data_IF_376454353447
#
_entry.id   IF_376454353447
#
_cell.length_a   1.000
_cell.length_b   1.000
_cell.length_c   1.000
_cell.angle_alpha   90.00
_cell.angle_beta   90.00
_cell.angle_gamma   90.00
#
_symmetry.space_group_name_H-M   'P 1'
#
loop_
_entity.id
_entity.type
_entity.pdbx_description
1 polymer ?
#
# COMPACT_ATOMS: atom_id res chain seq x y z
N UNK A 1 -17.52 -34.13 -26.15
CA UNK A 1 -16.43 -33.30 -26.92
C UNK A 1 -17.60 -33.02 -27.97
N UNK A 2 -17.30 -31.11 -27.81
CA UNK A 2 -17.82 -30.23 -28.68
C UNK A 2 -16.55 -29.96 -29.83
N UNK A 3 -16.24 -30.29 -30.60
CA UNK A 3 -15.55 -30.32 -31.65
C UNK A 3 -15.28 -28.60 -31.52
N UNK A 4 -14.34 -28.15 -31.37
CA UNK A 4 -14.01 -26.71 -31.79
C UNK A 4 -13.88 -26.22 -33.06
N UNK A 5 -14.83 -25.92 -33.62
CA UNK A 5 -14.85 -25.51 -35.46
C UNK A 5 -13.95 -24.17 -35.19
N UNK A 6 -12.99 -24.21 -36.40
CA UNK A 6 -11.79 -23.07 -36.50
C UNK A 6 -13.01 -22.21 -36.81
N UNK A 7 -12.59 -21.00 -35.72
CA UNK A 7 -13.24 -19.71 -36.46
C UNK A 7 -12.35 -19.08 -37.25
N UNK A 8 -11.49 -19.33 -37.68
CA UNK A 8 -10.77 -18.30 -38.67
C UNK A 8 -11.07 -19.50 -40.08
N UNK A 9 -11.39 -20.49 -40.29
CA UNK A 9 -11.44 -21.19 -41.27
C UNK A 9 -12.92 -20.95 -41.87
N UNK A 10 -13.65 -21.15 -40.60
CA UNK A 10 -14.94 -20.18 -41.21
C UNK A 10 -14.86 -19.08 -41.65
N UNK A 11 -14.48 -18.27 -41.54
CA UNK A 11 -14.38 -17.10 -41.90
C UNK A 11 -13.89 -16.72 -43.45
N UNK A 12 -12.69 -17.55 -43.58
CA UNK A 12 -12.14 -17.58 -44.54
C UNK A 12 -13.69 -18.18 -45.55
N UNK A 13 -14.31 -19.28 -45.47
CA UNK A 13 -15.69 -19.54 -46.04
C UNK A 13 -16.70 -18.52 -46.53
N UNK A 14 -16.86 -17.69 -45.59
CA UNK A 14 -17.47 -16.86 -45.30
C UNK A 14 -17.14 -15.85 -46.53
N UNK A 15 -16.06 -15.42 -46.36
CA UNK A 15 -15.53 -14.53 -47.48
C UNK A 15 -15.39 -14.88 -48.66
N UNK A 16 -15.08 -16.09 -49.17
CA UNK A 16 -15.12 -16.83 -50.39
C UNK A 16 -16.32 -17.19 -51.06
N UNK A 17 -17.38 -17.35 -50.04
CA UNK A 17 -18.42 -17.37 -50.67
C UNK A 17 -19.66 -15.82 -50.73
N UNK A 18 -18.82 -15.01 -49.86
CA UNK A 18 -19.49 -14.14 -50.49
C UNK A 18 -19.04 -13.10 -51.91
N UNK A 19 -17.73 -13.24 -51.43
CA UNK A 19 -16.53 -13.34 -52.75
C UNK A 19 -17.39 -13.49 -54.53
N UNK A 20 -18.15 -14.97 -54.40
CA UNK A 20 -18.39 -15.22 -55.41
C UNK A 20 -19.72 -14.67 -55.62
N UNK A 21 -20.93 -14.37 -54.17
CA UNK A 21 -21.78 -13.79 -54.56
C UNK A 21 -22.00 -12.01 -55.01
N UNK A 22 -20.72 -11.64 -54.57
CA UNK A 22 -20.57 -9.90 -55.55
C UNK A 22 -20.28 -9.85 -56.48
N UNK A 23 -18.96 -11.36 -56.98
CA UNK A 23 -18.86 -11.21 -58.57
C UNK A 23 -20.05 -11.74 -59.36
N UNK A 24 -21.10 -12.12 -59.36
CA UNK A 24 -22.04 -12.55 -59.78
C UNK A 24 -23.59 -11.38 -59.09
N UNK A 25 -23.42 -10.62 -58.61
CA UNK A 25 -24.11 -9.51 -57.88
C UNK A 25 -23.61 -8.24 -58.34
N UNK A 26 -22.73 -7.86 -58.33
CA UNK A 26 -21.89 -6.69 -58.03
C UNK A 26 -21.92 -5.60 -57.19
N UNK A 27 -22.51 -6.60 -55.81
CA UNK A 27 -22.81 -6.17 -54.66
C UNK A 27 -21.45 -6.15 -53.96
N UNK A 28 -21.58 -4.60 -52.95
CA UNK A 28 -20.33 -4.41 -52.02
C UNK A 28 -19.89 -5.20 -51.11
N UNK A 29 -18.74 -5.87 -50.96
CA UNK A 29 -18.28 -6.30 -49.72
C UNK A 29 -17.71 -5.74 -48.67
N UNK A 30 -18.39 -6.10 -47.61
CA UNK A 30 -17.94 -5.76 -46.29
C UNK A 30 -17.39 -6.60 -45.21
N UNK A 31 -16.29 -6.07 -44.16
CA UNK A 31 -15.78 -6.80 -43.03
C UNK A 31 -17.23 -7.13 -41.95
N UNK A 32 -17.88 -6.53 -42.20
CA UNK A 32 -19.41 -6.12 -41.31
C UNK A 32 -20.67 -7.79 -42.15
N UNK A 33 -20.56 -7.83 -43.25
CA UNK A 33 -21.24 -9.38 -43.92
C UNK A 33 -20.36 -10.45 -43.70
N UNK A 34 -18.53 -10.07 -43.74
CA UNK A 34 -18.09 -11.58 -43.38
C UNK A 34 -18.24 -12.15 -42.02
N UNK A 35 -18.18 -11.24 -41.08
CA UNK A 35 -18.12 -11.16 -39.72
C UNK A 35 -19.55 -12.12 -39.35
N UNK A 36 -20.39 -11.26 -39.85
CA UNK A 36 -22.11 -11.71 -39.84
C UNK A 36 -22.37 -13.25 -39.86
N UNK A 37 -21.70 -13.68 -41.13
CA UNK A 37 -22.04 -14.73 -42.15
C UNK A 37 -21.20 -15.94 -40.82
N UNK A 38 -19.84 -15.33 -40.46
CA UNK A 38 -19.23 -16.59 -40.34
C UNK A 38 -19.28 -16.62 -38.25
N UNK A 39 -20.36 -15.54 -38.15
CA UNK A 39 -19.99 -15.49 -36.33
C UNK A 39 -19.34 -15.00 -35.67
N UNK A 40 -18.19 -14.02 -35.85
CA UNK A 40 -17.23 -13.89 -35.24
C UNK A 40 -17.26 -12.17 -35.16
N UNK A 41 -16.33 -11.60 -33.94
CA UNK A 41 -16.82 -9.81 -34.06
C UNK A 41 -15.69 -9.54 -35.03
N UNK A 42 -16.24 -8.68 -35.67
CA UNK A 42 -15.77 -7.78 -36.74
C UNK A 42 -14.19 -7.31 -36.02
N UNK A 43 -13.85 -7.26 -35.07
CA UNK A 43 -12.78 -6.34 -34.13
C UNK A 43 -11.95 -7.59 -34.50
N UNK A 44 -12.34 -8.94 -34.80
CA UNK A 44 -11.12 -9.62 -35.13
C UNK A 44 -9.99 -9.86 -36.06
N UNK A 45 -10.97 -9.18 -37.39
CA UNK A 45 -10.08 -8.72 -38.66
C UNK A 45 -9.01 -7.05 -38.72
N UNK A 46 -8.64 -6.70 -36.91
CA UNK A 46 -8.45 -5.76 -36.73
C UNK A 46 -7.05 -6.06 -35.71
N UNK A 47 -7.06 -7.56 -35.93
CA UNK A 47 -6.07 -8.41 -34.60
C UNK A 47 -6.23 -8.35 -33.13
N UNK A 48 -7.52 -7.32 -32.53
CA UNK A 48 -8.10 -7.45 -31.54
C UNK A 48 -8.95 -8.95 -31.11
N UNK A 49 -8.09 -9.89 -31.47
CA UNK A 49 -8.08 -11.28 -30.93
C UNK A 49 -7.86 -11.83 -29.41
N UNK A 50 -8.81 -12.38 -28.68
CA UNK A 50 -7.87 -12.76 -27.36
C UNK A 50 -7.19 -14.29 -27.75
N UNK A 51 -6.25 -13.92 -28.19
CA UNK A 51 -5.27 -15.14 -28.30
C UNK A 51 -3.78 -14.95 -28.14
N UNK A 52 -2.98 -15.89 -27.15
CA UNK A 52 -1.54 -15.66 -27.12
C UNK A 52 -0.84 -16.06 -28.46
N UNK A 53 -1.72 -16.95 -29.57
CA UNK A 53 -0.76 -17.05 -30.57
C UNK A 53 -0.75 -15.90 -31.34
N UNK A 54 0.66 -15.29 -31.97
CA UNK A 54 0.82 -14.30 -32.71
C UNK A 54 0.72 -14.73 -34.17
N UNK A 55 0.79 -15.94 -34.42
CA UNK A 55 0.32 -16.13 -35.85
C UNK A 55 -1.19 -16.55 -36.57
N UNK A 56 -1.73 -16.58 -35.43
CA UNK A 56 -3.34 -16.61 -35.21
C UNK A 56 -3.67 -15.40 -35.70
N UNK A 57 -3.16 -14.44 -35.11
CA UNK A 57 -3.59 -12.96 -34.91
C UNK A 57 -3.18 -12.63 -36.42
N UNK A 58 -2.08 -12.44 -36.86
CA UNK A 58 -1.41 -11.94 -37.83
C UNK A 58 -2.46 -12.82 -38.92
N UNK A 59 -2.94 -13.81 -38.98
CA UNK A 59 -3.49 -14.70 -40.41
C UNK A 59 -5.05 -13.83 -39.79
N UNK A 60 -5.61 -13.69 -38.66
CA UNK A 60 -7.17 -12.58 -38.37
C UNK A 60 -7.01 -11.31 -39.29
N UNK A 61 -5.68 -10.67 -39.89
CA UNK A 61 -5.50 -9.32 -40.19
C UNK A 61 -5.19 -9.50 -41.36
N UNK A 62 -4.70 -10.76 -42.07
CA UNK A 62 -4.63 -10.79 -43.37
C UNK A 62 -5.87 -10.72 -44.45
N UNK A 63 -6.43 -11.65 -43.73
CA UNK A 63 -7.93 -11.85 -43.92
C UNK A 63 -8.25 -10.28 -44.25
N UNK A 64 -8.29 -9.32 -43.14
CA UNK A 64 -9.44 -8.50 -43.16
C UNK A 64 -8.37 -7.21 -44.03
N UNK A 65 -7.13 -8.08 -44.26
CA UNK A 65 -6.32 -6.80 -45.58
C UNK A 65 -7.09 -7.82 -47.07
N UNK A 66 -7.12 -8.63 -47.20
CA UNK A 66 -7.67 -9.72 -48.25
C UNK A 66 -8.81 -9.18 -48.53
N UNK A 67 -9.64 -9.00 -47.66
CA UNK A 67 -11.11 -8.34 -47.74
C UNK A 67 -11.52 -6.69 -48.80
N UNK A 68 -10.15 -6.01 -47.69
CA UNK A 68 -10.36 -4.63 -47.84
C UNK A 68 -9.74 -4.24 -49.49
N UNK A 69 -8.72 -4.92 -49.53
CA UNK A 69 -7.90 -5.19 -50.76
C UNK A 69 -8.88 -4.91 -52.09
N UNK A 70 -9.68 -6.46 -52.18
CA UNK A 70 -10.85 -7.13 -52.77
C UNK A 70 -11.99 -5.55 -52.88
N UNK A 71 -12.67 -4.95 -51.82
CA UNK A 71 -13.28 -4.17 -51.81
C UNK A 71 -12.99 -2.51 -52.66
N UNK A 72 -11.42 -2.84 -52.23
CA UNK A 72 -10.88 -1.43 -52.89
C UNK A 72 -10.80 -1.67 -54.62
N UNK A 73 -10.54 -2.74 -54.81
CA UNK A 73 -10.84 -3.30 -56.07
C UNK A 73 -11.85 -2.95 -57.12
N UNK A 74 -12.61 -2.62 -55.76
CA UNK A 74 -14.39 -2.90 -56.63
C UNK A 74 -14.81 -0.83 -56.95
N UNK A 75 -13.81 -0.47 -55.99
CA UNK A 75 -14.49 1.17 -56.32
C UNK A 75 -13.57 1.75 -57.34
N UNK A 76 -14.65 2.19 -58.13
CA UNK A 76 -14.63 3.57 -59.56
C UNK A 76 -14.11 4.47 -59.01
N UNK A 77 -12.70 5.40 -59.45
CA UNK A 77 -12.05 6.47 -59.00
C UNK A 77 -13.36 7.95 -58.64
N UNK A 78 -14.35 7.79 -58.70
CA UNK A 78 -14.93 8.47 -58.78
C UNK A 78 -15.89 9.06 -57.51
N UNK A 79 -15.11 8.78 -56.46
CA UNK A 79 -15.91 9.19 -54.77
C UNK A 79 -14.75 9.18 -54.28
N UNK A 80 -13.82 9.86 -54.95
CA UNK A 80 -13.00 10.27 -53.79
C UNK A 80 -13.51 11.98 -53.63
N UNK A 81 -14.23 11.87 -52.36
CA UNK A 81 -14.14 13.31 -51.50
C UNK A 81 -14.78 14.06 -52.50
N UNK A 82 -16.40 14.38 -52.79
CA UNK A 82 -17.13 15.52 -52.82
C UNK A 82 -16.77 16.42 -51.79
N UNK A 83 -16.95 17.75 -51.87
CA UNK A 83 -16.98 19.00 -51.10
C UNK A 83 -18.30 18.58 -50.24
N UNK A 84 -19.03 18.48 -50.25
CA UNK A 84 -20.29 17.63 -49.61
C UNK A 84 -20.30 16.99 -48.80
N UNK A 85 -19.18 16.07 -48.87
CA UNK A 85 -18.82 14.50 -48.13
C UNK A 85 -17.97 14.88 -46.92
N UNK A 86 -17.16 16.30 -46.95
CA UNK A 86 -16.07 16.55 -45.95
C UNK A 86 -16.95 17.43 -45.23
N UNK A 87 -17.37 18.31 -45.71
CA UNK A 87 -18.55 19.59 -45.38
C UNK A 87 -19.61 18.61 -44.01
N UNK A 88 -19.97 17.34 -44.46
CA UNK A 88 -21.24 17.10 -43.84
C UNK A 88 -19.99 16.38 -42.52
N UNK A 89 -19.21 15.43 -43.23
CA UNK A 89 -18.22 14.94 -41.91
C UNK A 89 -17.60 16.27 -40.85
N UNK A 90 -17.45 17.39 -41.57
CA UNK A 90 -16.94 18.34 -40.42
C UNK A 90 -17.93 18.88 -39.78
N UNK A 91 -19.20 19.03 -40.39
CA UNK A 91 -20.56 19.45 -39.42
C UNK A 91 -20.76 18.30 -38.24
N UNK A 92 -20.57 17.14 -38.45
CA UNK A 92 -20.78 15.67 -37.70
C UNK A 92 -19.73 16.00 -36.51
N UNK A 93 -18.57 16.61 -36.93
CA UNK A 93 -17.30 16.38 -35.87
C UNK A 93 -17.47 17.70 -34.95
N UNK A 94 -18.09 18.45 -35.63
CA UNK A 94 -18.27 20.18 -34.61
C UNK A 94 -19.48 19.47 -33.29
N UNK A 95 -20.59 18.65 -34.27
CA UNK A 95 -21.89 18.71 -33.15
C UNK A 95 -21.26 17.78 -32.44
N UNK A 96 -20.59 16.72 -32.41
CA UNK A 96 -19.97 16.30 -31.76
C UNK A 96 -18.97 16.53 -30.29
N UNK A 97 -18.25 17.46 -30.92
CA UNK A 97 -17.40 18.64 -30.07
C UNK A 97 -18.07 18.92 -29.17
N UNK A 98 -19.33 20.01 -29.63
CA UNK A 98 -20.28 20.40 -28.49
C UNK A 98 -20.78 19.31 -27.50
N UNK A 99 -20.94 18.42 -28.27
CA UNK A 99 -21.65 17.83 -26.99
C UNK A 99 -20.28 16.83 -26.23
N UNK A 100 -19.34 16.69 -26.51
CA UNK A 100 -18.35 16.57 -25.80
C UNK A 100 -18.17 17.44 -24.79
N UNK A 101 -18.16 18.93 -25.13
CA UNK A 101 -17.81 19.95 -24.15
C UNK A 101 -18.55 19.74 -23.24
N UNK A 102 -20.14 19.62 -23.42
CA UNK A 102 -21.58 19.68 -22.56
C UNK A 102 -21.44 19.04 -21.69
N UNK A 103 -20.64 17.14 -22.33
CA UNK A 103 -20.62 16.13 -20.89
C UNK A 103 -18.99 16.77 -20.31
N UNK A 104 -18.11 17.15 -20.49
CA UNK A 104 -16.96 17.80 -19.98
C UNK A 104 -17.40 18.79 -18.80
N UNK A 105 -18.43 19.95 -19.01
CA UNK A 105 -19.29 20.64 -17.75
C UNK A 105 -19.33 19.50 -17.27
N UNK A 106 -20.45 19.00 -17.29
CA UNK A 106 -21.22 18.35 -16.34
C UNK A 106 -20.66 17.46 -15.64
N UNK A 107 -19.26 16.71 -16.43
CA UNK A 107 -18.31 15.95 -15.44
C UNK A 107 -17.66 16.65 -14.20
N UNK A 108 -17.38 17.90 -14.89
CA UNK A 108 -16.66 19.03 -13.93
C UNK A 108 -17.65 19.41 -12.44
N UNK A 109 -18.56 19.55 -12.99
CA UNK A 109 -20.09 19.53 -12.00
C UNK A 109 -19.74 18.84 -10.76
N UNK A 110 -19.99 17.39 -11.44
CA UNK A 110 -19.93 16.01 -10.39
C UNK A 110 -18.58 15.94 -9.44
N UNK A 111 -17.78 16.39 -10.58
CA UNK A 111 -16.43 16.10 -9.33
C UNK A 111 -16.45 16.98 -8.55
N UNK A 112 -16.82 18.77 -9.06
CA UNK A 112 -16.65 19.51 -7.66
C UNK A 112 -17.72 19.01 -6.64
N UNK A 113 -18.91 18.56 -6.69
CA UNK A 113 -19.66 18.02 -6.06
C UNK A 113 -19.52 16.77 -5.17
N UNK A 114 -18.72 15.64 -5.59
CA UNK A 114 -18.05 14.75 -5.58
C UNK A 114 -16.77 15.27 -4.03
N UNK A 115 -15.89 16.10 -4.85
CA UNK A 115 -14.87 16.83 -3.89
C UNK A 115 -15.76 17.59 -2.94
N UNK A 116 -16.65 18.45 -1.83
CA UNK A 116 -17.34 18.96 -1.52
C UNK A 116 -17.51 17.82 -0.49
N UNK A 117 -18.55 16.73 -1.28
CA UNK A 117 -19.07 15.92 -0.06
C UNK A 117 -17.72 15.14 0.68
N UNK A 118 -16.23 14.93 -0.18
CA UNK A 118 -15.69 14.30 0.53
C UNK A 118 -14.97 15.23 1.66
N UNK A 119 -14.81 16.44 1.18
CA UNK A 119 -14.22 17.51 2.40
C UNK A 119 -15.47 17.50 3.49
N UNK A 120 -16.48 17.51 3.05
CA UNK A 120 -18.19 16.97 4.33
C UNK A 120 -18.36 15.51 5.07
N UNK A 121 -17.74 14.52 4.35
CA UNK A 121 -17.31 13.55 4.87
C UNK A 121 -16.16 13.41 5.68
N UNK A 122 -14.93 13.95 5.52
CA UNK A 122 -13.73 13.95 5.77
C UNK A 122 -13.96 14.66 7.72
N UNK A 123 -14.78 15.81 7.37
CA UNK A 123 -14.85 16.65 8.79
C UNK A 123 -16.19 15.58 9.59
N UNK A 124 -17.23 15.29 9.44
CA UNK A 124 -17.78 14.51 10.15
C UNK A 124 -16.90 13.17 10.41
N UNK A 125 -15.60 12.41 9.50
CA UNK A 125 -15.10 11.15 10.43
C UNK A 125 -13.74 11.70 11.31
N UNK A 126 -13.74 13.08 11.39
CA UNK A 126 -12.63 13.82 12.38
C UNK A 126 -13.33 14.31 13.68
N UNK A 127 -14.70 14.01 13.47
CA UNK A 127 -15.28 14.74 14.37
C UNK A 127 -16.26 13.24 15.59
N UNK A 128 -16.35 12.30 14.54
CA UNK A 128 -16.65 10.73 15.05
C UNK A 128 -15.44 9.76 15.69
N UNK A 129 -14.28 10.55 15.21
CA UNK A 129 -13.20 10.10 15.80
C UNK A 129 -12.73 10.93 16.98
N UNK A 130 -12.40 12.07 16.73
CA UNK A 130 -13.03 13.08 18.35
C UNK A 130 -13.74 12.23 19.41
N UNK A 131 -15.01 11.92 19.03
CA UNK A 131 -16.40 11.52 19.63
C UNK A 131 -15.98 10.02 20.13
N UNK A 132 -15.19 9.43 19.53
CA UNK A 132 -14.87 8.33 19.81
C UNK A 132 -13.54 7.82 20.83
N UNK A 133 -12.87 8.73 20.95
CA UNK A 133 -11.21 9.03 21.85
C UNK A 133 -11.92 9.71 23.02
N UNK A 134 -13.36 10.76 23.17
CA UNK A 134 -13.70 11.43 23.98
C UNK A 134 -14.68 10.14 25.08
N UNK A 135 -15.50 8.77 24.10
CA UNK A 135 -16.25 8.06 24.41
C UNK A 135 -15.02 7.10 25.53
N UNK A 136 -14.18 6.46 24.58
CA UNK A 136 -12.66 5.95 25.24
C UNK A 136 -11.90 5.91 26.23
N UNK A 137 -11.53 7.77 26.54
CA UNK A 137 -11.41 8.05 27.57
C UNK A 137 -12.41 8.50 28.73
N UNK A 138 -13.42 8.55 28.37
CA UNK A 138 -14.75 8.68 29.33
C UNK A 138 -14.85 7.25 30.05
N UNK A 139 -14.66 5.93 29.33
CA UNK A 139 -14.81 4.55 29.25
C UNK A 139 -13.98 4.40 30.37
N UNK A 140 -12.29 4.82 30.24
CA UNK A 140 -11.24 4.60 31.08
C UNK A 140 -11.30 5.41 32.26
N UNK A 141 -12.20 7.22 32.24
CA UNK A 141 -12.01 7.27 33.68
C UNK A 141 -13.38 6.27 34.07
N UNK A 142 -14.71 6.28 33.77
CA UNK A 142 -15.84 5.72 34.41
C UNK A 142 -15.10 4.65 34.63
N UNK A 143 -14.24 3.32 34.10
CA UNK A 143 -14.21 2.13 35.07
C UNK A 143 -12.99 2.60 35.84
N UNK A 144 -11.93 3.52 35.83
CA UNK A 144 -11.26 4.00 37.22
C UNK A 144 -11.53 4.21 38.44
N UNK A 145 -12.86 4.83 38.41
CA UNK A 145 -13.65 5.33 39.40
C UNK A 145 -14.46 4.53 40.11
N UNK A 146 -15.49 3.67 39.48
CA UNK A 146 -16.23 2.52 39.94
C UNK A 146 -16.41 1.27 39.87
N UNK A 147 -15.26 0.50 39.64
CA UNK A 147 -15.12 -1.08 39.84
C UNK A 147 -14.07 -1.47 40.13
N UNK A 148 -13.81 -2.63 41.53
CA UNK A 148 -12.74 -3.22 41.67
C UNK A 148 -12.73 -4.23 40.74
N UNK A 149 -12.60 -4.20 39.91
CA UNK A 149 -12.53 -5.30 38.80
C UNK A 149 -10.82 -5.39 39.22
N UNK A 150 -10.44 -6.62 40.34
CA UNK A 150 -9.13 -6.97 39.71
C UNK A 150 -8.24 -7.65 38.85
N UNK A 151 -8.29 -6.54 37.74
CA UNK A 151 -7.52 -7.40 36.49
C UNK A 151 -6.65 -7.96 36.72
N UNK A 152 -6.43 -9.48 36.51
CA UNK A 152 -5.20 -10.57 37.09
C UNK A 152 -4.06 -10.12 35.74
N UNK A 153 -4.26 -8.67 35.10
CA UNK A 153 -2.93 -8.19 34.08
C UNK A 153 -1.76 -7.81 35.61
N UNK A 154 -0.47 -7.64 34.12
CA UNK A 154 0.83 -7.71 35.26
C UNK A 154 1.08 -6.54 34.51
N UNK A 155 1.31 -5.45 35.81
CA UNK A 155 2.45 -4.51 35.10
C UNK A 155 3.42 -4.92 33.97
N UNK A 156 3.68 -4.01 32.90
CA UNK A 156 4.93 -4.28 31.68
C UNK A 156 5.97 -3.97 32.75
N UNK A 157 6.76 -5.64 33.13
CA UNK A 157 8.60 -5.17 33.29
C UNK A 157 9.46 -4.26 32.17
N UNK A 158 9.72 -2.79 32.94
CA UNK A 158 10.08 -2.27 31.61
C UNK A 158 12.00 -2.51 32.19
N UNK A 159 12.34 -2.70 31.45
CA UNK A 159 14.58 -2.82 31.62
C UNK A 159 14.87 -1.78 30.66
N UNK A 160 15.39 -0.82 31.11
CA UNK A 160 16.22 -0.24 29.99
C UNK A 160 17.93 0.20 30.22
N UNK A 161 18.53 0.04 29.53
CA UNK A 161 20.15 0.35 29.67
C UNK A 161 20.28 2.09 30.71
N UNK A 162 19.77 2.80 30.36
CA UNK A 162 19.52 3.96 30.50
C UNK A 162 19.23 4.25 32.43
N UNK A 163 18.75 3.36 32.52
CA UNK A 163 18.25 3.60 34.01
C UNK A 163 19.28 2.88 34.74
N UNK A 164 20.53 2.18 34.11
CA UNK A 164 21.52 1.56 34.79
C UNK A 164 23.11 2.11 34.84
N UNK A 165 23.06 2.89 33.55
CA UNK A 165 23.92 4.18 33.35
C UNK A 165 24.58 5.27 34.86
N UNK A 166 25.89 4.72 35.42
CA UNK A 166 26.42 5.70 36.39
C UNK A 166 27.28 6.67 35.10
N UNK A 167 27.65 6.62 34.69
CA UNK A 167 28.44 8.00 33.73
C UNK A 167 28.26 7.95 32.50
N UNK A 168 29.00 9.27 32.17
CA UNK A 168 28.49 9.63 30.45
C UNK A 168 29.65 8.80 29.33
N UNK A 169 30.89 8.28 29.80
CA UNK A 169 31.53 7.28 29.37
C UNK A 169 31.06 6.24 28.93
N UNK A 170 31.80 5.90 27.46
CA UNK A 170 30.96 4.52 27.17
C UNK A 170 31.65 3.37 27.59
N UNK A 171 32.40 3.11 28.47
CA UNK A 171 32.48 2.10 29.48
C UNK A 171 31.42 1.68 30.28
N UNK A 172 30.78 2.91 31.09
CA UNK A 172 29.34 3.16 31.72
C UNK A 172 28.30 2.69 30.62
N UNK A 173 28.08 3.27 29.30
CA UNK A 173 27.12 2.46 28.47
C UNK A 173 27.21 1.07 28.37
N UNK A 174 28.35 0.53 28.04
CA UNK A 174 28.79 -0.93 28.25
C UNK A 174 28.46 -1.63 29.03
N UNK A 175 28.78 -0.97 30.37
CA UNK A 175 28.56 -1.46 31.70
C UNK A 175 26.93 -1.66 32.24
N UNK A 176 26.10 -1.27 31.42
CA UNK A 176 24.71 -0.54 31.56
C UNK A 176 24.07 -1.55 31.11
N UNK A 177 24.29 -1.40 29.69
CA UNK A 177 23.97 -2.72 28.96
C UNK A 177 23.79 -4.36 29.17
N UNK A 178 25.30 -5.05 29.71
CA UNK A 178 25.41 -5.82 30.30
C UNK A 178 24.41 -6.14 31.27
N UNK A 179 24.31 -5.35 32.38
CA UNK A 179 22.94 -5.14 33.45
C UNK A 179 21.44 -5.24 32.99
N UNK A 180 21.37 -4.60 32.12
CA UNK A 180 19.75 -4.83 31.61
C UNK A 180 20.08 -5.99 30.77
N UNK A 181 20.74 -6.94 29.55
CA UNK A 181 20.59 -8.37 29.34
C UNK A 181 20.52 -9.11 30.61
N UNK A 182 21.54 -9.10 31.69
CA UNK A 182 21.21 -9.99 32.80
C UNK A 182 19.56 -9.56 33.35
N UNK A 183 19.13 -8.37 33.66
CA UNK A 183 17.84 -8.07 34.28
C UNK A 183 16.65 -8.72 33.11
N UNK A 184 17.07 -8.89 31.96
CA UNK A 184 16.49 -9.37 30.64
C UNK A 184 16.21 -10.98 30.94
N UNK A 185 17.64 -11.70 31.26
CA UNK A 185 17.50 -12.99 31.11
C UNK A 185 16.71 -13.20 32.36
N UNK A 186 16.64 -12.82 33.87
CA UNK A 186 15.69 -13.44 35.07
C UNK A 186 14.38 -13.04 34.92
N UNK A 187 14.25 -12.32 34.08
CA UNK A 187 12.68 -12.22 33.71
C UNK A 187 12.15 -13.07 32.95
N UNK A 188 13.34 -13.24 31.87
CA UNK A 188 12.96 -14.17 30.54
C UNK A 188 12.84 -15.34 30.96
N UNK A 189 13.47 -15.97 32.39
CA UNK A 189 13.69 -17.45 32.84
C UNK A 189 12.46 -17.36 33.83
N UNK A 190 11.45 -16.74 34.08
CA UNK A 190 10.40 -17.17 34.53
C UNK A 190 9.34 -18.32 33.59
N UNK A 191 8.56 -19.55 34.15
CA UNK A 191 8.16 -20.29 33.36
C UNK A 191 6.63 -19.74 33.11
N UNK A 192 6.38 -18.74 32.37
CA UNK A 192 5.56 -17.98 32.01
C UNK A 192 5.05 -17.50 30.53
N UNK A 193 3.94 -17.83 30.05
CA UNK A 193 4.01 -16.86 28.45
C UNK A 193 4.65 -15.44 28.33
N UNK A 194 5.13 -15.24 27.74
CA UNK A 194 5.78 -13.97 27.65
C UNK A 194 5.64 -12.95 26.39
N UNK A 195 6.02 -11.76 26.45
CA UNK A 195 5.72 -10.93 24.89
C UNK A 195 6.83 -9.90 25.63
N UNK A 196 8.69 -10.13 24.76
CA UNK A 196 9.27 -9.72 24.89
C UNK A 196 9.09 -8.29 23.91
N UNK A 197 8.71 -7.24 24.11
CA UNK A 197 8.99 -6.02 23.00
C UNK A 197 9.97 -5.27 23.33
N UNK A 198 10.72 -4.75 22.22
CA UNK A 198 12.33 -4.45 21.50
C UNK A 198 11.87 -2.92 20.88
N UNK A 199 12.23 -1.98 21.92
CA UNK A 199 11.92 -0.67 21.27
C UNK A 199 13.11 -0.55 20.14
N UNK A 200 12.79 0.37 19.26
CA UNK A 200 13.75 1.03 18.08
C UNK A 200 12.93 2.03 17.51
N UNK A 201 14.35 2.74 17.66
CA UNK A 201 14.04 4.31 17.38
C UNK A 201 15.00 5.62 18.06
N UNK A 202 15.29 6.33 17.09
CA UNK A 202 16.15 7.72 17.82
C UNK A 202 15.91 8.39 19.15
N UNK A 203 16.79 8.63 19.91
CA UNK A 203 16.39 9.56 21.00
C UNK A 203 15.69 10.23 20.57
N UNK A 204 14.65 10.71 21.34
CA UNK A 204 13.59 11.68 20.98
C UNK A 204 12.23 11.44 20.68
N UNK A 205 12.28 9.92 20.02
CA UNK A 205 11.22 9.84 19.51
C UNK A 205 10.03 8.91 20.54
N UNK A 206 10.41 8.70 21.41
CA UNK A 206 9.40 8.77 22.41
C UNK A 206 8.99 6.91 22.75
N UNK A 207 10.15 6.77 22.76
CA UNK A 207 10.24 5.08 23.42
C UNK A 207 10.05 5.08 24.43
N UNK A 208 10.83 5.66 25.75
CA UNK A 208 10.39 6.06 27.40
C UNK A 208 8.89 6.27 27.53
N UNK A 209 8.21 6.89 26.72
CA UNK A 209 7.03 7.86 27.40
C UNK A 209 6.21 6.42 26.74
N UNK A 210 6.45 6.03 26.04
CA UNK A 210 5.25 4.58 25.60
C UNK A 210 5.55 3.20 26.21
N UNK A 211 6.94 3.19 26.80
CA UNK A 211 7.12 2.52 27.79
C UNK A 211 6.30 2.68 29.36
N UNK A 212 6.47 3.72 29.63
CA UNK A 212 5.70 4.24 31.08
C UNK A 212 4.52 3.95 30.34
N UNK A 213 3.80 4.79 29.36
CA UNK A 213 2.16 4.92 29.50
C UNK A 213 1.72 3.10 29.01
N UNK A 214 2.24 1.94 29.22
CA UNK A 214 1.79 0.73 28.91
C UNK A 214 0.69 0.40 29.93
N UNK A 215 -0.42 -0.07 29.44
CA UNK A 215 -1.62 -0.86 30.58
C UNK A 215 -1.45 -1.87 30.72
N UNK A 216 -2.01 -2.49 31.96
CA UNK A 216 -2.10 -3.74 32.55
C UNK A 216 -2.09 -4.68 31.13
N UNK A 217 -1.15 -5.78 30.52
CA UNK A 217 -1.76 -6.75 29.73
C UNK A 217 -1.93 -7.81 30.34
N UNK A 218 -2.69 -8.43 29.55
CA UNK A 218 -3.28 -10.00 29.75
C UNK A 218 -2.05 -10.86 30.38
N UNK A 219 -1.14 -10.75 29.28
CA UNK A 219 0.20 -11.84 29.00
C UNK A 219 1.05 -10.93 30.41
N UNK A 220 2.11 -11.76 30.30
CA UNK A 220 3.82 -10.88 31.07
C UNK A 220 4.17 -10.16 30.10
N UNK A 221 4.33 -9.11 30.14
CA UNK A 221 5.05 -8.58 29.27
C UNK A 221 6.20 -7.83 29.95
N UNK A 222 7.76 -7.70 29.13
CA UNK A 222 9.08 -7.18 29.17
C UNK A 222 9.19 -6.35 27.81
N UNK A 223 9.28 -5.08 28.57
CA UNK A 223 10.08 -4.39 27.58
C UNK A 223 11.11 -3.59 27.74
N UNK A 224 11.98 -3.94 26.86
CA UNK A 224 13.58 -4.04 26.90
C UNK A 224 13.24 -2.29 25.55
N UNK A 225 13.35 -1.43 26.98
CA UNK A 225 13.68 -0.10 26.39
C UNK A 225 15.04 0.33 25.85
N UNK A 226 15.72 0.50 24.79
CA UNK A 226 16.82 1.13 24.50
C UNK A 226 16.78 1.26 22.95
N UNK A 227 18.16 2.58 22.63
CA UNK A 227 17.88 2.71 21.26
C UNK A 227 18.54 2.14 20.18
N UNK A 228 17.35 1.01 20.15
CA UNK A 228 17.96 -0.39 18.79
C UNK A 228 18.38 0.30 17.40
N UNK A 229 19.32 1.17 16.97
CA UNK A 229 18.52 1.50 15.62
C UNK A 229 19.45 0.66 14.57
N UNK A 230 20.57 -0.10 14.74
CA UNK A 230 20.95 -0.97 13.96
C UNK A 230 20.37 -2.63 14.32
N UNK A 231 20.92 -3.47 13.26
CA UNK A 231 20.41 -5.10 13.53
C UNK A 231 21.50 -5.50 14.74
N UNK A 232 22.80 -4.89 14.37
CA UNK A 232 23.76 -5.17 15.19
C UNK A 232 23.44 -4.55 17.13
N UNK A 233 22.68 -3.54 17.33
CA UNK A 233 22.16 -3.60 18.54
C UNK A 233 20.97 -4.01 18.90
N UNK A 234 20.62 -4.90 17.93
CA UNK A 234 19.38 -5.36 18.27
C UNK A 234 19.58 -7.05 18.71
N UNK A 235 20.76 -7.42 18.36
CA UNK A 235 21.20 -9.06 18.01
C UNK A 235 21.26 -9.45 19.11
N UNK A 236 21.95 -8.97 19.90
CA UNK A 236 22.25 -9.63 21.82
C UNK A 236 20.82 -9.50 22.49
N UNK A 237 19.66 -8.54 22.10
CA UNK A 237 18.53 -8.89 23.01
C UNK A 237 17.57 -10.36 21.72
N UNK A 238 17.70 -10.07 20.93
CA UNK A 238 16.84 -10.86 20.15
C UNK A 238 17.79 -12.23 20.11
N UNK A 239 19.27 -12.42 20.16
CA UNK A 239 19.48 -13.91 21.05
C UNK A 239 19.16 -14.24 22.02
N UNK A 240 19.06 -13.42 23.45
CA UNK A 240 18.67 -13.76 24.14
C UNK A 240 17.07 -14.20 24.33
N UNK A 241 15.98 -13.41 23.81
CA UNK A 241 14.70 -13.85 24.12
C UNK A 241 14.55 -15.03 23.25
N UNK A 242 15.24 -15.21 22.10
CA UNK A 242 15.26 -16.57 21.11
C UNK A 242 15.55 -18.10 21.68
N UNK A 243 16.36 -17.49 23.06
CA UNK A 243 16.54 -19.32 24.25
C UNK A 243 15.14 -19.64 24.72
N UNK A 244 14.26 -18.47 24.83
CA UNK A 244 13.25 -18.92 25.38
C UNK A 244 11.89 -18.97 24.38
N UNK A 245 11.34 -20.62 24.03
CA UNK A 245 10.57 -20.46 22.92
C UNK A 245 9.17 -20.22 22.55
N UNK A 246 8.80 -20.43 24.33
CA UNK A 246 7.40 -19.53 24.74
C UNK A 246 7.03 -17.97 25.24
N UNK A 247 8.61 -17.39 24.62
CA UNK A 247 8.56 -15.81 24.73
C UNK A 247 8.07 -15.16 22.93
N UNK A 248 7.20 -14.45 23.00
CA UNK A 248 6.52 -13.67 21.42
C UNK A 248 7.66 -12.63 21.80
N UNK A 249 8.45 -11.92 20.54
CA UNK A 249 9.22 -11.51 20.31
C UNK A 249 8.46 -9.87 19.39
N UNK A 250 8.21 -8.90 19.80
CA UNK A 250 7.88 -7.80 19.10
C UNK A 250 8.97 -6.54 19.10
N UNK A 251 9.20 -6.09 17.88
CA UNK A 251 9.70 -5.01 17.53
C UNK A 251 8.41 -3.84 17.66
N UNK A 252 9.05 -2.85 18.43
CA UNK A 252 7.94 -1.56 18.57
C UNK A 252 8.84 -0.43 18.06
N UNK A 253 8.54 -0.04 16.63
CA UNK A 253 9.12 1.08 15.68
C UNK A 253 8.74 2.28 15.81
N UNK A 254 9.69 3.57 16.12
CA UNK A 254 9.17 4.73 16.23
C UNK A 254 9.59 5.79 14.78
N UNK A 255 8.52 5.56 14.51
CA UNK A 255 9.21 6.37 12.75
C UNK A 255 8.13 8.00 13.15
N UNK A 256 9.51 8.75 13.62
CA UNK A 256 9.59 10.38 13.80
C UNK A 256 10.66 11.26 13.11
N UNK A 257 9.83 11.78 12.38
CA UNK A 257 11.30 13.18 11.34
C UNK A 257 12.41 13.50 12.11
N UNK A 258 13.39 14.19 11.20
CA UNK A 258 14.28 14.30 11.79
C UNK A 258 14.00 15.88 13.10
N UNK A 259 13.29 16.54 11.86
CA UNK A 259 12.81 17.97 12.82
C UNK A 259 11.97 17.95 13.80
N UNK A 260 11.24 16.92 14.27
CA UNK A 260 10.76 16.29 15.70
C UNK A 260 11.38 16.05 16.34
N UNK A 261 12.74 15.50 16.23
CA UNK A 261 13.49 14.80 16.97
C UNK A 261 14.63 15.81 17.60
N UNK A 262 15.10 16.47 16.80
CA UNK A 262 15.83 18.00 17.14
C UNK A 262 14.86 18.67 18.14
N UNK A 263 13.59 18.98 17.47
CA UNK A 263 12.84 19.93 18.76
C UNK A 263 12.65 19.42 19.87
N UNK A 264 12.55 18.35 20.01
CA UNK A 264 12.33 17.16 20.88
C UNK A 264 13.68 17.01 21.81
N UNK A 265 14.78 16.96 21.15
CA UNK A 265 16.38 16.90 21.78
C UNK A 265 16.65 17.83 22.40
N UNK A 266 16.17 19.16 21.82
CA UNK A 266 16.41 20.69 22.08
C UNK A 266 15.38 20.92 23.31
N UNK A 267 14.67 20.43 24.09
CA UNK A 267 13.77 20.54 24.94
C UNK A 267 14.27 19.56 26.40
N UNK A 268 14.98 18.82 26.09
CA UNK A 268 15.55 17.77 27.15
C UNK A 268 16.49 18.81 28.18
N UNK A 269 16.36 18.10 29.66
CA UNK A 269 17.44 18.42 30.45
C UNK A 269 18.87 18.62 29.88
N UNK A 270 19.81 19.43 29.88
CA UNK A 270 20.91 19.31 29.39
C UNK A 270 22.17 18.17 29.19
N UNK A 271 22.08 17.51 30.59
CA UNK A 271 22.61 16.40 30.49
C UNK A 271 22.26 14.98 29.79
N UNK A 272 20.95 15.31 29.10
CA UNK A 272 20.08 14.16 28.27
C UNK A 272 20.32 14.83 26.94
N UNK A 273 20.68 16.42 26.67
CA UNK A 273 20.43 16.68 25.27
C UNK A 273 21.75 15.74 24.53
N UNK A 274 21.69 15.69 23.46
CA UNK A 274 22.50 14.65 22.36
C UNK A 274 23.23 16.44 21.48
N UNK A 275 23.94 16.06 21.08
CA UNK A 275 24.90 17.06 19.90
C UNK A 275 24.27 16.44 18.66
N UNK A 276 23.75 18.04 18.27
CA UNK A 276 23.36 17.95 16.78
C UNK A 276 24.03 16.93 15.93
N UNK A 277 25.42 16.85 15.86
CA UNK A 277 25.92 15.80 15.11
C UNK A 277 25.94 14.54 15.12
N UNK A 278 26.02 13.88 16.68
CA UNK A 278 25.36 12.39 17.13
C UNK A 278 24.03 12.38 17.14
N UNK A 279 22.81 13.09 16.84
CA UNK A 279 21.36 13.00 16.68
C UNK A 279 21.32 12.76 15.19
N UNK A 280 22.35 13.73 14.38
CA UNK A 280 22.19 13.42 13.03
C UNK A 280 22.41 11.78 12.96
N UNK A 281 23.63 11.12 13.27
CA UNK A 281 24.20 10.02 12.77
C UNK A 281 23.33 8.99 13.19
N UNK A 282 23.16 8.90 14.62
CA UNK A 282 21.99 8.32 15.03
C UNK A 282 20.37 8.28 14.34
N UNK A 283 20.12 9.24 13.62
CA UNK A 283 19.12 8.81 12.67
C UNK A 283 19.49 8.68 11.51
N UNK A 284 20.58 8.91 11.10
CA UNK A 284 20.70 8.49 9.34
C UNK A 284 21.45 6.90 10.03
N UNK A 285 21.93 6.17 10.77
CA UNK A 285 22.05 4.76 11.19
C UNK A 285 21.32 3.81 11.09
N UNK A 286 19.94 4.03 10.81
CA UNK A 286 18.66 3.55 11.51
C UNK A 286 18.09 2.45 10.15
N UNK A 287 18.17 0.96 10.55
CA UNK A 287 18.08 0.01 9.89
C UNK A 287 16.65 -0.80 10.43
N UNK A 288 15.88 -0.54 9.71
CA UNK A 288 14.13 -0.63 9.62
C UNK A 288 14.55 -2.70 9.98
N UNK A 289 13.66 -2.93 10.65
CA UNK A 289 13.48 -4.40 11.35
C UNK A 289 12.88 -4.81 10.17
N UNK A 290 13.22 -6.23 9.67
CA UNK A 290 12.46 -7.04 9.04
C UNK A 290 11.85 -8.06 9.69
N UNK A 291 10.94 -8.61 8.97
CA UNK A 291 10.10 -10.28 9.45
C UNK A 291 11.01 -11.28 8.49
N UNK A 292 11.56 -11.31 7.04
CA UNK A 292 11.76 -12.12 6.47
C UNK A 292 13.32 -12.49 6.87
N UNK A 293 14.21 -11.61 7.31
CA UNK A 293 15.30 -11.99 7.27
C UNK A 293 15.67 -12.84 8.65
N UNK A 294 16.38 -13.82 7.94
CA UNK A 294 17.09 -15.33 8.73
C UNK A 294 17.61 -14.57 10.13
N UNK A 295 18.83 -13.37 10.13
CA UNK A 295 19.36 -12.89 10.94
C UNK A 295 18.16 -12.43 12.33
N UNK A 296 17.17 -11.48 11.60
CA UNK A 296 15.94 -10.74 12.65
C UNK A 296 14.91 -10.83 12.39
N UNK A 297 14.57 -11.66 13.36
CA UNK A 297 13.35 -12.46 12.90
C UNK A 297 12.34 -11.88 14.64
N UNK A 298 11.38 -11.32 14.20
CA UNK A 298 10.73 -11.19 15.09
C UNK A 298 8.91 -11.70 14.87
N UNK A 299 8.47 -12.11 15.52
CA UNK A 299 7.12 -12.55 15.74
C UNK A 299 6.09 -11.62 15.05
N UNK A 300 6.40 -10.16 15.66
CA UNK A 300 5.38 -8.85 14.98
C UNK A 300 6.53 -7.73 15.21
N UNK A 301 6.01 -7.12 14.35
CA UNK A 301 6.32 -5.48 13.86
C UNK A 301 5.33 -4.44 14.31
N UNK A 302 5.43 -3.78 15.52
CA UNK A 302 4.36 -2.83 15.52
C UNK A 302 5.01 -0.93 15.65
N UNK A 303 4.22 -0.35 14.51
CA UNK A 303 4.69 0.86 14.07
C UNK A 303 4.47 1.74 14.88
N UNK A 304 5.00 2.56 15.89
CA UNK A 304 4.33 4.03 16.36
C UNK A 304 4.72 5.15 15.49
N UNK A 305 3.31 5.82 15.21
CA UNK A 305 3.90 7.00 14.38
C UNK A 305 3.80 8.21 15.07
N UNK A 306 4.52 9.03 15.13
CA UNK A 306 4.30 10.40 16.01
C UNK A 306 4.50 11.59 15.62
N UNK A 307 2.45 11.75 14.36
CA UNK A 307 2.05 13.07 14.13
C UNK A 307 1.22 13.76 14.72
N UNK A 308 1.26 14.36 15.37
CA UNK A 308 0.05 15.12 15.91
C UNK A 308 -0.40 15.32 17.50
N UNK A 309 0.34 16.66 17.47
CA UNK A 309 -0.19 17.45 18.82
C UNK A 309 -0.56 16.29 20.15
N UNK A 310 0.17 16.18 21.11
CA UNK A 310 -0.13 17.08 22.32
C UNK A 310 0.12 18.79 22.14
N UNK A 311 -1.39 19.31 22.29
CA UNK A 311 -1.42 20.50 22.86
C UNK A 311 -1.86 20.41 24.25
N UNK A 312 -1.45 20.79 24.89
CA UNK A 312 -1.88 20.99 26.44
C UNK A 312 -3.41 21.35 27.16
#
# INVERSE_FOLDING_TARGET
>A
MKIKKDTLEGAKLAFDKLKKDAEHSGARLTISAVARLANVDRKYFYGKVNTPDESKRRAWVSLGEEINEFRNRQRSPEQVGSEASISKKLENALIENYRLLESVSDLEKSRAKMQELLSSKGKQLEELQAHSGRLEDSLLFATSDKRSIVGFGSKPHIISPDLFRKGVDSLSLKKAWVMALDKLRVELDRPIEKTLYITVGAPGSGKSTWSLNQSYQNNFSIIFDACCLTRADRYEVLSLGRKYPSTKIVAVVFYVTFSTLKKRNNLRESDKQLPFEKLKSMFESFEQPSLEDVSEFFDEIVMVRGEGSFVR
#
